data_IF_842233115470
#
_entry.id   IF_842233115470
#
_cell.length_a   1.000
_cell.length_b   1.000
_cell.length_c   1.000
_cell.angle_alpha   90.00
_cell.angle_beta   90.00
_cell.angle_gamma   90.00
#
_symmetry.space_group_name_H-M   'P 1'
#
loop_
_entity.id
_entity.type
_entity.pdbx_description
1 polymer ?
#
# COMPACT_ATOMS: atom_id res chain seq x y z
N UNK A 1 39.63 46.32 -37.57
CA UNK A 1 38.63 46.90 -38.20
C UNK A 1 37.63 47.11 -36.28
N UNK A 2 38.10 48.12 -35.36
CA UNK A 2 37.08 49.31 -35.65
C UNK A 2 35.84 49.16 -35.03
N UNK A 3 35.34 49.31 -33.86
CA UNK A 3 35.49 50.11 -33.16
C UNK A 3 34.34 50.92 -32.47
N UNK A 4 34.54 51.47 -31.37
CA UNK A 4 34.15 52.99 -30.46
C UNK A 4 32.59 52.18 -29.84
N UNK A 5 32.52 52.43 -28.13
CA UNK A 5 32.76 53.63 -27.64
C UNK A 5 31.59 54.21 -27.30
N UNK A 6 31.97 54.04 -25.84
CA UNK A 6 30.69 54.66 -24.85
C UNK A 6 30.17 55.97 -25.43
N UNK A 7 29.08 56.71 -24.66
CA UNK A 7 29.25 57.59 -23.28
C UNK A 7 28.52 57.60 -22.31
N UNK A 8 28.96 57.56 -21.29
CA UNK A 8 28.07 57.82 -19.34
C UNK A 8 27.45 59.21 -20.02
N UNK A 9 26.59 58.89 -19.05
CA UNK A 9 25.84 60.52 -18.89
C UNK A 9 24.69 60.24 -17.32
N UNK A 10 25.21 60.65 -16.28
CA UNK A 10 24.90 60.41 -15.03
C UNK A 10 23.60 61.93 -14.70
N UNK A 11 22.91 61.89 -13.93
CA UNK A 11 21.84 62.75 -13.82
C UNK A 11 21.54 62.08 -12.08
N UNK A 12 22.27 63.07 -11.52
CA UNK A 12 21.32 64.13 -9.88
C UNK A 12 20.40 63.02 -8.99
N UNK A 13 20.78 63.20 -7.81
CA UNK A 13 19.88 63.90 -6.81
C UNK A 13 18.72 63.82 -7.13
N UNK A 14 17.58 63.60 -6.40
CA UNK A 14 16.64 64.15 -5.63
C UNK A 14 16.22 63.38 -4.57
N UNK A 15 16.45 63.57 -3.42
CA UNK A 15 16.17 63.44 -1.91
C UNK A 15 14.56 63.71 -1.48
N UNK A 16 13.60 63.68 -1.53
CA UNK A 16 12.24 63.70 -0.94
C UNK A 16 11.86 63.17 0.25
N UNK A 17 12.23 63.27 1.32
CA UNK A 17 11.48 62.38 2.41
C UNK A 17 9.65 62.21 2.23
N UNK A 18 9.28 60.71 2.17
CA UNK A 18 7.95 60.39 2.38
C UNK A 18 7.73 59.31 3.43
N UNK A 19 7.85 59.53 4.88
CA UNK A 19 6.47 59.30 5.68
C UNK A 19 6.77 57.55 5.31
N UNK A 20 7.33 56.79 6.62
CA UNK A 20 7.12 55.87 6.76
C UNK A 20 5.80 55.47 7.42
N UNK A 21 4.54 55.17 6.52
CA UNK A 21 3.71 54.52 6.97
C UNK A 21 3.57 53.31 7.62
N UNK A 22 4.09 52.71 8.83
CA UNK A 22 3.95 51.82 9.58
C UNK A 22 1.98 50.78 9.56
N UNK A 23 1.84 50.17 8.15
CA UNK A 23 1.26 49.50 7.98
C UNK A 23 1.45 47.87 8.82
N UNK A 24 0.96 47.86 10.24
CA UNK A 24 0.79 46.63 10.98
C UNK A 24 0.29 45.90 10.33
N UNK A 25 0.29 45.14 9.25
CA UNK A 25 -0.29 44.19 8.49
C UNK A 25 -0.25 43.51 9.66
N UNK A 26 -1.52 42.94 10.45
CA UNK A 26 -1.87 41.76 11.32
C UNK A 26 -1.91 40.48 10.25
N UNK A 27 -0.98 39.78 9.75
CA UNK A 27 -0.85 38.08 9.86
C UNK A 27 -1.81 37.53 10.59
N UNK A 28 -2.97 37.26 9.48
CA UNK A 28 -4.17 36.07 10.14
C UNK A 28 -3.10 35.05 10.50
N UNK A 29 -3.24 34.45 11.69
CA UNK A 29 -2.39 33.15 11.89
C UNK A 29 -3.62 32.20 10.94
N UNK A 30 -3.43 31.63 9.84
CA UNK A 30 -4.12 31.02 9.36
C UNK A 30 -3.86 29.17 10.36
N UNK A 31 -4.90 29.34 10.72
CA UNK A 31 -4.77 27.49 11.63
C UNK A 31 -4.63 26.63 10.13
N UNK A 32 -3.19 26.34 10.43
CA UNK A 32 -2.93 25.45 9.71
C UNK A 32 -3.57 23.86 9.78
N UNK A 33 -4.38 23.65 9.03
CA UNK A 33 -5.47 22.31 9.77
C UNK A 33 -4.51 21.10 9.30
N UNK A 34 -3.87 20.11 9.99
CA UNK A 34 -3.15 19.50 9.56
C UNK A 34 -3.89 18.71 8.53
N UNK A 35 -3.23 18.51 7.49
CA UNK A 35 -4.06 17.11 6.60
C UNK A 35 -4.40 16.28 7.43
N UNK A 36 -5.45 15.09 6.74
CA UNK A 36 -5.69 13.91 7.17
C UNK A 36 -4.62 12.96 6.94
N UNK A 37 -4.52 12.85 7.73
CA UNK A 37 -3.10 11.28 7.30
C UNK A 37 -3.74 10.29 6.33
N UNK A 38 -3.10 10.33 5.76
CA UNK A 38 -3.39 9.13 4.06
C UNK A 38 -4.30 8.04 5.18
N UNK A 39 -5.39 7.50 4.28
CA UNK A 39 -5.67 6.12 5.73
C UNK A 39 -4.93 5.23 4.98
N UNK A 40 -4.51 4.27 6.03
CA UNK A 40 -3.82 3.26 6.22
C UNK A 40 -4.46 1.90 5.63
N UNK A 41 -3.17 1.30 4.80
CA UNK A 41 -3.68 0.48 4.01
C UNK A 41 -3.49 -0.54 5.38
N UNK A 42 -5.35 -1.12 5.58
CA UNK A 42 -5.65 -2.27 6.50
C UNK A 42 -4.94 -3.60 6.36
N UNK A 43 -4.07 -4.24 4.81
CA UNK A 43 -3.59 -5.25 4.85
C UNK A 43 -1.93 -5.19 5.74
N UNK A 44 -1.67 -3.57 5.38
CA UNK A 44 -0.14 -3.89 6.11
C UNK A 44 -0.08 -4.27 7.56
N UNK A 45 0.86 -5.31 8.12
CA UNK A 45 1.18 -5.43 9.32
C UNK A 45 1.51 -7.10 9.11
N UNK A 46 1.55 -7.64 10.75
CA UNK A 46 1.65 -8.98 10.61
C UNK A 46 0.51 -10.01 11.36
N UNK A 47 0.64 -10.84 10.02
CA UNK A 47 -1.00 -12.07 10.51
C UNK A 47 -0.50 -12.91 11.06
N UNK A 48 -0.93 -13.75 11.85
CA UNK A 48 -0.66 -15.10 12.10
C UNK A 48 -1.34 -16.18 12.31
N UNK A 49 -1.38 -17.46 11.82
CA UNK A 49 -2.08 -18.99 11.90
C UNK A 49 -2.37 -18.96 13.27
N UNK A 50 -2.94 -20.19 13.44
CA UNK A 50 -2.93 -20.65 14.99
C UNK A 50 -1.95 -21.75 15.07
N UNK A 51 -0.87 -22.25 14.58
CA UNK A 51 0.06 -22.97 14.05
C UNK A 51 1.23 -22.24 14.18
N UNK A 52 1.55 -20.56 14.80
CA UNK A 52 2.39 -19.73 14.96
C UNK A 52 3.19 -19.26 13.49
N UNK A 53 2.86 -19.78 12.51
CA UNK A 53 3.20 -19.07 11.04
C UNK A 53 3.13 -18.28 10.90
N UNK A 54 3.44 -17.00 10.38
CA UNK A 54 3.15 -15.31 9.94
C UNK A 54 3.55 -14.66 8.96
N UNK A 55 2.47 -13.88 8.40
CA UNK A 55 2.59 -12.93 7.16
C UNK A 55 2.94 -12.11 7.43
N UNK A 56 3.97 -11.27 6.82
CA UNK A 56 4.23 -9.68 7.18
C UNK A 56 3.92 -9.35 5.93
N UNK A 57 2.58 -8.43 5.83
CA UNK A 57 2.56 -7.76 4.59
C UNK A 57 2.90 -6.63 4.56
N UNK A 58 4.18 -5.89 4.17
CA UNK A 58 4.45 -4.74 3.56
C UNK A 58 3.91 -3.75 2.16
N UNK A 59 4.49 -3.02 2.01
CA UNK A 59 3.49 -2.24 0.69
C UNK A 59 3.87 -2.59 -0.74
N UNK A 60 4.69 -3.93 -0.75
CA UNK A 60 5.13 -4.41 -2.04
C UNK A 60 6.13 -5.55 -1.53
N UNK A 61 6.10 -6.15 -0.57
CA UNK A 61 6.84 -7.34 -0.11
C UNK A 61 6.11 -7.99 1.05
N UNK A 62 5.56 -9.39 0.76
CA UNK A 62 5.17 -10.19 1.66
C UNK A 62 6.11 -10.77 2.16
N UNK A 63 6.57 -10.91 3.47
CA UNK A 63 7.49 -11.90 3.99
C UNK A 63 6.73 -13.20 5.18
N UNK A 64 6.79 -14.52 4.98
CA UNK A 64 6.16 -15.60 5.34
C UNK A 64 7.55 -16.05 6.33
N UNK A 65 6.94 -16.28 7.73
CA UNK A 65 7.86 -16.86 8.58
C UNK A 65 6.97 -18.12 9.12
N UNK A 66 7.89 -19.47 8.98
CA UNK A 66 7.66 -20.58 9.61
C UNK A 66 7.43 -21.02 10.86
N UNK A 67 7.04 -21.43 11.81
CA UNK A 67 7.25 -21.81 12.77
C UNK A 67 8.31 -21.95 13.61
N UNK A 68 9.51 -22.48 13.02
CA UNK A 68 10.66 -22.72 13.18
C UNK A 68 11.81 -21.32 13.33
N UNK A 69 11.25 -20.22 13.09
CA UNK A 69 11.57 -18.64 12.40
C UNK A 69 12.42 -18.56 11.56
N UNK A 70 12.49 -19.51 10.16
CA UNK A 70 12.60 -19.54 9.06
C UNK A 70 11.37 -18.71 8.00
N UNK A 71 12.31 -17.40 7.65
CA UNK A 71 11.41 -16.65 7.22
C UNK A 71 11.62 -16.03 5.05
N UNK A 72 10.81 -16.54 4.27
CA UNK A 72 11.12 -16.10 2.96
C UNK A 72 10.15 -14.80 2.84
N UNK A 73 11.13 -14.51 1.91
CA UNK A 73 10.15 -12.60 1.38
C UNK A 73 9.88 -13.25 -0.18
N UNK A 74 8.40 -12.80 -0.47
CA UNK A 74 8.18 -12.76 -1.63
C UNK A 74 8.38 -11.40 -2.50
N UNK A 75 9.23 -11.21 -3.08
CA UNK A 75 9.57 -10.23 -4.39
C UNK A 75 10.11 -10.41 -5.21
N UNK A 76 9.97 -9.36 -5.76
CA UNK A 76 10.74 -9.31 -7.49
C UNK A 76 11.90 -10.30 -7.80
N UNK A 77 12.63 -10.21 -6.74
CA UNK A 77 13.73 -11.59 -6.66
C UNK A 77 13.72 -12.78 -6.31
N UNK A 78 12.42 -13.12 -5.78
CA UNK A 78 12.40 -14.33 -5.23
C UNK A 78 11.29 -14.78 -6.45
N UNK A 79 10.72 -14.15 -6.58
CA UNK A 79 9.35 -14.50 -8.37
C UNK A 79 10.37 -14.27 -9.38
N UNK A 80 10.55 -15.01 -9.93
CA UNK A 80 11.97 -15.24 -10.92
C UNK A 80 10.98 -15.18 -12.16
N UNK A 81 9.77 -14.33 -12.53
CA UNK A 81 9.72 -13.60 -13.64
C UNK A 81 8.29 -13.22 -14.06
N UNK A 82 7.50 -13.33 -12.59
CA UNK A 82 6.30 -13.08 -12.43
C UNK A 82 6.07 -12.53 -11.25
N UNK A 83 6.04 -11.25 -10.95
CA UNK A 83 5.63 -10.65 -9.64
C UNK A 83 5.07 -9.34 -10.10
N UNK A 84 3.24 -9.93 -9.41
CA UNK A 84 2.38 -9.02 -9.50
C UNK A 84 1.81 -8.76 -7.58
N UNK A 85 1.87 -7.77 -7.09
CA UNK A 85 1.34 -7.57 -6.05
C UNK A 85 0.38 -6.24 -5.83
N UNK A 86 -0.25 -6.50 -5.58
CA UNK A 86 -1.67 -4.94 -5.48
C UNK A 86 -2.88 -5.89 -4.66
N UNK A 87 -3.48 -4.30 -4.52
CA UNK A 87 -4.79 -4.22 -3.43
C UNK A 87 -5.89 -4.01 -4.42
N UNK A 88 -7.16 -4.50 -4.55
CA UNK A 88 -8.15 -4.92 -5.36
C UNK A 88 -9.73 -5.08 -4.12
N UNK A 89 -10.83 -5.28 -4.77
CA UNK A 89 -11.67 -5.66 -4.24
C UNK A 89 -12.49 -6.64 -5.25
N UNK A 90 -12.69 -7.85 -4.39
CA UNK A 90 -13.15 -8.87 -5.43
C UNK A 90 -14.22 -9.60 -4.27
N UNK A 91 -15.27 -10.08 -5.66
CA UNK A 91 -16.88 -10.76 -4.95
C UNK A 91 -16.13 -11.54 -4.53
N UNK A 92 -17.39 -11.90 -3.79
CA UNK A 92 -17.35 -13.20 -2.64
C UNK A 92 -17.24 -14.51 -4.01
N UNK A 93 -18.00 -14.77 -5.11
CA UNK A 93 -18.11 -15.71 -6.29
C UNK A 93 -16.74 -15.82 -6.81
N UNK A 94 -16.12 -14.51 -7.24
CA UNK A 94 -14.50 -14.35 -7.39
C UNK A 94 -13.72 -15.15 -6.82
N UNK A 95 -13.74 -14.60 -5.34
CA UNK A 95 -12.89 -15.68 -4.41
C UNK A 95 -12.57 -17.32 -4.61
N UNK A 96 -14.05 -17.17 -4.39
CA UNK A 96 -14.89 -19.21 -4.82
C UNK A 96 -14.27 -19.96 -5.63
N UNK A 97 -14.35 -19.25 -6.46
CA UNK A 97 -13.99 -19.54 -8.32
C UNK A 97 -12.03 -19.79 -8.19
N UNK A 98 -11.54 -19.03 -6.96
CA UNK A 98 -10.00 -19.29 -7.33
C UNK A 98 -9.65 -20.92 -6.81
N UNK A 99 -10.64 -22.06 -6.18
CA UNK A 99 -10.57 -22.83 -5.99
C UNK A 99 -11.57 -23.84 -6.57
N UNK A 100 -11.66 -23.90 -7.96
CA UNK A 100 -12.75 -24.54 -8.51
C UNK A 100 -12.47 -26.49 -8.54
N UNK A 101 -11.39 -26.76 -8.66
CA UNK A 101 -11.19 -28.34 -8.46
C UNK A 101 -11.64 -29.38 -6.74
N UNK A 102 -11.49 -28.16 -5.51
CA UNK A 102 -11.43 -28.96 -4.27
C UNK A 102 -12.76 -28.32 -3.70
N UNK A 103 -14.03 -28.86 -3.99
CA UNK A 103 -15.28 -29.06 -3.24
C UNK A 103 -15.14 -28.61 -2.01
N UNK A 104 -14.72 -29.39 -0.87
CA UNK A 104 -14.88 -29.28 0.61
C UNK A 104 -13.95 -27.97 0.80
N UNK A 105 -12.92 -27.36 0.32
CA UNK A 105 -12.36 -26.37 0.16
C UNK A 105 -12.81 -24.95 0.18
N UNK A 106 -13.85 -24.77 -1.07
CA UNK A 106 -14.65 -24.23 -2.24
C UNK A 106 -15.60 -23.75 -1.09
N UNK A 107 -16.32 -25.17 -0.40
CA UNK A 107 -17.00 -24.49 1.05
C UNK A 107 -16.89 -24.38 1.72
N UNK A 108 -16.11 -24.59 2.69
CA UNK A 108 -14.95 -23.91 3.80
C UNK A 108 -14.97 -22.63 3.37
N UNK A 109 -14.09 -22.10 2.11
CA UNK A 109 -13.87 -20.75 2.21
C UNK A 109 -15.61 -19.91 1.92
N UNK A 110 -16.39 -20.58 1.10
CA UNK A 110 -17.93 -19.92 1.13
C UNK A 110 -18.05 -19.83 2.25
N UNK A 111 -18.58 -20.26 3.10
CA UNK A 111 -18.79 -20.61 4.75
C UNK A 111 -17.53 -19.14 5.87
N UNK A 112 -16.81 -19.12 5.18
CA UNK A 112 -16.09 -18.01 5.94
C UNK A 112 -16.22 -16.33 5.32
N UNK A 113 -16.96 -16.33 4.03
CA UNK A 113 -17.19 -15.38 3.09
C UNK A 113 -18.48 -15.37 3.41
N UNK A 114 -19.25 -14.19 4.17
CA UNK A 114 -20.36 -14.08 4.27
C UNK A 114 -21.05 -12.80 3.55
N UNK A 115 -19.94 -11.68 3.10
CA UNK A 115 -20.20 -10.43 2.31
C UNK A 115 -20.08 -10.72 1.10
N UNK A 116 -20.82 -9.92 0.06
CA UNK A 116 -20.95 -10.02 -1.13
C UNK A 116 -19.30 -9.90 -1.88
N UNK A 117 -18.61 -9.17 -1.19
CA UNK A 117 -17.45 -8.69 -1.56
C UNK A 117 -16.44 -8.42 -0.48
N UNK A 118 -15.15 -8.40 -0.98
CA UNK A 118 -13.74 -8.12 0.34
C UNK A 118 -12.88 -7.26 -0.65
N UNK A 119 -12.11 -6.77 0.26
CA UNK A 119 -11.04 -5.90 0.10
C UNK A 119 -9.63 -7.27 -0.04
N UNK A 120 -8.93 -7.10 -0.91
CA UNK A 120 -7.95 -8.24 -1.44
C UNK A 120 -6.25 -7.37 -1.37
N UNK A 121 -5.55 -8.51 -0.90
CA UNK A 121 -4.48 -8.38 -1.57
C UNK A 121 -3.67 -9.40 -2.36
N UNK A 122 -3.15 -9.10 -3.79
CA UNK A 122 -2.76 -10.61 -4.28
C UNK A 122 -1.20 -10.61 -4.72
N UNK A 123 -1.19 -11.72 -4.52
CA UNK A 123 0.62 -11.93 -4.63
C UNK A 123 0.37 -12.92 -5.73
N UNK A 124 0.56 -12.25 -7.20
CA UNK A 124 0.82 -13.11 -8.71
C UNK A 124 2.40 -13.51 -8.19
N UNK A 125 3.22 -15.14 -8.56
CA UNK A 125 4.55 -15.28 -8.22
C UNK A 125 4.38 -16.31 -8.92
N UNK A 126 5.67 -16.91 -9.63
CA UNK A 126 5.94 -18.47 -11.04
C UNK A 126 6.05 -19.02 -9.62
N UNK A 127 6.04 -19.41 -8.26
CA UNK A 127 5.79 -19.96 -6.95
C UNK A 127 4.33 -20.57 -6.61
N UNK A 128 3.81 -19.77 -7.08
CA UNK A 128 2.19 -19.93 -6.32
C UNK A 128 1.40 -19.09 -6.37
N UNK A 129 0.17 -18.59 -6.55
CA UNK A 129 -0.65 -17.09 -6.31
C UNK A 129 -1.11 -17.24 -4.91
N UNK A 130 -1.25 -15.79 -4.44
CA UNK A 130 -1.53 -16.09 -2.95
C UNK A 130 -2.30 -14.76 -3.18
N UNK A 131 -3.53 -14.79 -2.18
CA UNK A 131 -4.44 -14.23 -2.22
C UNK A 131 -4.89 -13.78 -0.76
N UNK A 132 -5.09 -12.72 -0.37
CA UNK A 132 -5.10 -12.22 1.08
C UNK A 132 -6.60 -11.33 1.05
N UNK A 133 -7.53 -12.06 1.88
CA UNK A 133 -9.09 -11.69 1.99
C UNK A 133 -9.29 -10.84 3.50
N UNK A 134 -9.12 -9.56 3.48
CA UNK A 134 -9.50 -9.32 4.98
C UNK A 134 -10.94 -9.42 5.31
N UNK A 135 -11.56 -10.33 6.52
CA UNK A 135 -12.23 -10.29 6.88
C UNK A 135 -12.92 -8.91 7.38
N UNK A 136 -12.04 -8.49 8.51
CA UNK A 136 -12.21 -7.40 9.48
C UNK A 136 -11.01 -6.69 9.76
N UNK A 137 -10.49 -5.78 10.59
CA UNK A 137 -9.48 -5.14 11.01
C UNK A 137 -8.79 -6.00 11.66
N UNK A 138 -9.07 -7.23 11.91
CA UNK A 138 -8.48 -8.26 12.68
C UNK A 138 -8.53 -9.51 12.14
N UNK A 139 -8.64 -9.70 11.22
CA UNK A 139 -8.93 -11.12 10.49
C UNK A 139 -8.76 -11.17 8.86
N UNK A 140 -7.89 -12.30 8.58
CA UNK A 140 -7.74 -12.49 7.09
C UNK A 140 -7.95 -13.77 6.49
N UNK A 141 -8.34 -14.23 5.61
CA UNK A 141 -8.35 -15.74 5.07
C UNK A 141 -7.22 -15.62 3.79
N UNK A 142 -6.08 -16.31 3.80
CA UNK A 142 -5.18 -16.37 3.02
C UNK A 142 -5.82 -17.92 2.06
N UNK A 143 -5.89 -17.56 0.71
CA UNK A 143 -6.08 -18.70 -0.62
C UNK A 143 -4.37 -18.45 -1.22
N UNK A 144 -4.20 -19.74 -1.07
CA UNK A 144 -2.59 -20.36 -1.82
C UNK A 144 -3.22 -21.02 -2.75
N UNK A 145 -2.11 -21.01 -3.83
CA UNK A 145 -2.83 -21.48 -5.15
C UNK A 145 -1.62 -21.96 -6.41
N UNK A 146 -1.25 -23.58 -6.02
CA UNK A 146 -0.54 -23.38 -7.14
C UNK A 146 -0.81 -24.59 -8.45
N UNK A 147 -1.36 -24.13 -8.98
CA UNK A 147 -1.89 -25.15 -10.17
C UNK A 147 -3.46 -25.37 -10.25
N UNK A 148 -3.63 -26.23 -9.49
CA UNK A 148 -5.02 -27.23 -9.71
C UNK A 148 -4.89 -27.07 -8.02
N UNK A 149 -4.06 -26.83 -7.36
CA UNK A 149 -3.99 -27.28 -5.70
C UNK A 149 -4.45 -25.28 -4.72
N UNK A 150 -4.75 -26.01 -3.91
CA UNK A 150 -5.26 -24.81 -3.47
C UNK A 150 -5.39 -24.98 -1.77
N UNK A 151 -5.02 -23.81 -0.99
CA UNK A 151 -4.87 -24.00 0.37
C UNK A 151 -5.50 -22.84 0.87
N UNK A 152 -6.42 -22.73 1.94
CA UNK A 152 -6.58 -21.94 3.07
C UNK A 152 -6.41 -21.60 4.44
N UNK A 153 -5.82 -20.66 4.82
CA UNK A 153 -5.59 -20.16 6.62
C UNK A 153 -6.26 -18.81 6.63
N UNK A 154 -6.47 -19.29 8.39
CA UNK A 154 -7.18 -17.56 8.75
C UNK A 154 -5.90 -17.53 9.64
N UNK A 155 -5.80 -15.97 9.59
CA UNK A 155 -4.49 -15.51 10.27
C UNK A 155 -5.66 -14.42 11.01
N UNK A 156 -4.77 -14.24 11.72
CA UNK A 156 -5.37 -12.83 13.29
C UNK A 156 -4.26 -11.95 13.47
N UNK A 157 -4.28 -10.64 13.06
CA UNK A 157 -3.56 -9.68 13.22
C UNK A 157 -2.39 -9.90 14.82
N UNK A 158 -1.06 -9.60 14.84
CA UNK A 158 -0.60 -9.20 15.88
C UNK A 158 -0.31 -8.14 16.70
#
# INVERSE_FOLDING_TARGET
MEGQAVPAGGYRKRIESVIALLILAGSPLACVVPEPAPPRNPFVGTWATADNESVTIRQDTIVQTQPDGQSTALDKNTCRGLFRFGYDTQSRQTLTDLIPRQPDLRKKLSDLLVEPSYPVARLDCDRGDQTYVLLNDRQLVAIYRDGDIGAIDRLARR
#
